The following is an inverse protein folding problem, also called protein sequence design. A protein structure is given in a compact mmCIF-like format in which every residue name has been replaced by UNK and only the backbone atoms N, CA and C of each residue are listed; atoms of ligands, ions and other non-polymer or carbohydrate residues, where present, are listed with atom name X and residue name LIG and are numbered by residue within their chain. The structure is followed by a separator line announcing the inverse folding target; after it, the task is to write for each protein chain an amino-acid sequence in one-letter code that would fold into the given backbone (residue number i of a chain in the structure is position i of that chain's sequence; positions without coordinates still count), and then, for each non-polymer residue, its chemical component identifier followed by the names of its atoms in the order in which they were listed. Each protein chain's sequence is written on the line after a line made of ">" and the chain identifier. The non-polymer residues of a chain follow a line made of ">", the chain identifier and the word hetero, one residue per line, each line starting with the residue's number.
data_IF_757014941618
#
_entry.id   IF_757014941618
#
_cell.length_a   1.000
_cell.length_b   1.000
_cell.length_c   1.000
_cell.angle_alpha   90.00
_cell.angle_beta   90.00
_cell.angle_gamma   90.00
#
_symmetry.space_group_name_H-M   'P 1'
#
loop_
_entity.id
_entity.type
_entity.pdbx_description
1 polymer ?
#
# COMPACT_ATOMS: atom_id res chain seq x y z
N UNK A 1 32.66 -43.03 -15.24
CA UNK A 1 31.52 -41.35 -15.59
C UNK A 1 32.43 -40.93 -14.62
N UNK A 2 33.21 -39.83 -15.33
CA UNK A 2 34.24 -39.28 -14.41
C UNK A 2 33.72 -37.82 -13.88
N UNK A 3 33.28 -38.27 -12.39
CA UNK A 3 32.54 -36.82 -11.50
C UNK A 3 33.53 -35.33 -11.29
N UNK A 4 33.01 -34.69 -12.24
CA UNK A 4 34.44 -33.10 -12.33
C UNK A 4 34.02 -32.63 -11.04
N UNK A 5 34.70 -32.52 -9.80
CA UNK A 5 34.89 -32.07 -8.95
C UNK A 5 35.55 -30.78 -8.90
N UNK A 6 34.49 -29.30 -8.72
CA UNK A 6 35.38 -28.27 -8.66
C UNK A 6 36.62 -27.68 -8.03
N UNK A 7 37.29 -27.79 -8.13
CA UNK A 7 37.96 -27.37 -7.65
C UNK A 7 38.46 -25.40 -6.61
N UNK A 8 38.10 -25.23 -5.96
CA UNK A 8 37.86 -24.39 -5.50
C UNK A 8 39.09 -23.21 -4.36
N UNK A 9 40.02 -23.40 -5.14
CA UNK A 9 41.48 -22.72 -4.05
C UNK A 9 41.62 -21.40 -3.78
N UNK A 10 41.36 -21.12 -2.48
CA UNK A 10 41.39 -19.89 -1.76
C UNK A 10 42.83 -20.02 -1.19
N UNK A 11 43.38 -18.99 -2.25
CA UNK A 11 44.83 -18.28 -1.60
C UNK A 11 44.76 -17.51 -0.58
N UNK A 12 45.17 -17.72 0.69
CA UNK A 12 45.22 -16.37 1.94
C UNK A 12 46.48 -16.54 1.74
N UNK A 13 46.62 -14.86 1.59
CA UNK A 13 48.31 -14.07 1.83
C UNK A 13 48.98 -14.63 2.84
N UNK A 14 48.85 -15.56 3.98
CA UNK A 14 49.94 -15.26 4.90
C UNK A 14 49.95 -16.40 5.77
N UNK A 15 49.48 -17.99 4.63
CA UNK A 15 49.63 -19.06 5.44
C UNK A 15 50.01 -20.10 4.07
N UNK A 16 51.29 -21.08 4.26
CA UNK A 16 51.68 -21.82 3.70
C UNK A 16 50.78 -23.04 3.52
N UNK A 17 50.02 -23.33 4.60
CA UNK A 17 48.95 -24.32 4.40
C UNK A 17 47.59 -23.66 3.40
N UNK A 18 48.07 -24.42 2.59
CA UNK A 18 46.80 -24.58 1.32
C UNK A 18 46.04 -24.99 1.65
N UNK A 19 44.71 -25.00 2.33
CA UNK A 19 43.42 -25.61 2.78
C UNK A 19 42.87 -25.37 1.55
N UNK A 20 42.97 -26.86 0.70
CA UNK A 20 41.96 -26.55 -0.26
C UNK A 20 40.56 -27.22 -0.17
N UNK A 21 39.30 -26.20 -0.01
CA UNK A 21 38.05 -26.84 0.47
C UNK A 21 38.13 -27.52 -1.31
N UNK A 22 37.68 -28.76 -1.29
CA UNK A 22 37.18 -29.54 -1.95
C UNK A 22 35.45 -29.71 -1.78
N UNK A 23 34.85 -28.73 -2.22
CA UNK A 23 33.33 -28.24 -1.87
C UNK A 23 33.24 -29.66 -2.99
N UNK A 24 32.59 -30.85 -2.33
CA UNK A 24 32.02 -31.82 -3.45
C UNK A 24 30.94 -31.38 -4.39
N UNK A 25 30.66 -31.89 -5.81
CA UNK A 25 29.62 -31.51 -6.68
C UNK A 25 28.70 -31.66 -5.94
N UNK A 26 28.25 -32.57 -5.13
CA UNK A 26 26.63 -32.94 -4.69
C UNK A 26 26.65 -31.69 -3.70
N UNK A 27 27.40 -31.13 -3.05
CA UNK A 27 27.65 -29.66 -2.24
C UNK A 27 26.63 -28.48 -3.20
N UNK A 28 27.89 -28.27 -4.27
CA UNK A 28 27.25 -27.45 -5.68
C UNK A 28 25.47 -27.50 -5.99
N UNK A 29 25.28 -28.90 -5.94
CA UNK A 29 24.04 -29.58 -6.55
C UNK A 29 22.87 -29.14 -5.60
N UNK A 30 23.26 -29.13 -4.18
CA UNK A 30 22.57 -28.76 -3.26
C UNK A 30 22.18 -27.55 -3.02
N UNK A 31 22.78 -26.88 -3.37
CA UNK A 31 23.32 -25.07 -3.20
C UNK A 31 22.01 -24.82 -4.14
N UNK A 32 22.44 -25.30 -5.29
CA UNK A 32 21.98 -24.77 -6.80
C UNK A 32 20.09 -24.90 -6.72
N UNK A 33 20.06 -26.39 -6.00
CA UNK A 33 18.97 -26.55 -5.41
C UNK A 33 17.77 -26.24 -5.03
N UNK A 34 18.64 -25.95 -3.82
CA UNK A 34 17.96 -25.09 -2.52
C UNK A 34 17.68 -23.98 -3.15
N UNK A 35 18.65 -23.30 -3.84
CA UNK A 35 18.03 -21.62 -4.40
C UNK A 35 17.02 -21.27 -5.36
N UNK A 36 16.81 -22.49 -6.27
CA UNK A 36 15.82 -22.80 -7.33
C UNK A 36 14.69 -23.10 -6.72
N UNK A 37 14.73 -24.10 -5.45
CA UNK A 37 13.47 -24.71 -4.81
C UNK A 37 12.87 -23.11 -3.99
N UNK A 38 13.71 -22.13 -2.78
CA UNK A 38 13.30 -20.84 -2.59
C UNK A 38 12.96 -20.08 -3.31
N UNK A 39 13.35 -19.67 -4.93
CA UNK A 39 12.97 -18.88 -5.53
C UNK A 39 11.63 -19.30 -6.31
N UNK A 40 11.38 -20.47 -6.59
CA UNK A 40 10.17 -21.31 -7.33
C UNK A 40 9.20 -21.14 -5.86
N UNK A 41 9.03 -21.31 -5.14
CA UNK A 41 8.26 -21.11 -3.67
C UNK A 41 7.94 -19.80 -3.47
N UNK A 42 8.82 -18.24 -3.01
CA UNK A 42 8.78 -17.31 -3.53
C UNK A 42 7.64 -16.36 -4.84
N UNK A 43 7.79 -17.21 -5.52
CA UNK A 43 7.30 -16.72 -6.89
C UNK A 43 5.76 -17.78 -7.22
N UNK A 44 5.66 -18.72 -6.47
CA UNK A 44 4.35 -19.63 -6.49
C UNK A 44 3.75 -18.68 -5.14
N UNK A 45 4.02 -18.41 -3.93
CA UNK A 45 3.90 -17.54 -3.03
C UNK A 45 3.30 -16.02 -4.00
N UNK A 46 4.00 -15.49 -4.59
CA UNK A 46 3.66 -13.88 -5.19
C UNK A 46 2.50 -14.32 -6.19
N UNK A 47 2.24 -15.10 -6.55
CA UNK A 47 1.47 -15.30 -7.05
C UNK A 47 -0.11 -16.00 -6.88
N UNK A 48 0.22 -16.83 -5.64
CA UNK A 48 -0.82 -17.17 -5.19
C UNK A 48 -1.47 -15.95 -4.31
N UNK A 49 -0.86 -15.05 -3.90
CA UNK A 49 -1.63 -13.81 -2.97
C UNK A 49 -1.74 -12.68 -3.86
N UNK A 50 -1.70 -11.97 -4.96
CA UNK A 50 -2.05 -10.97 -5.65
C UNK A 50 -3.12 -9.92 -5.05
N UNK A 51 -3.85 -10.92 -3.86
CA UNK A 51 -4.81 -9.81 -2.74
C UNK A 51 -4.13 -9.23 -1.77
N UNK A 52 -2.47 -9.09 -1.71
CA UNK A 52 -1.91 -8.24 -0.82
C UNK A 52 -1.64 -6.55 -1.77
N UNK A 53 -1.74 -6.92 -2.84
CA UNK A 53 -1.13 -5.71 -3.70
C UNK A 53 -2.72 -5.21 -3.68
N UNK A 54 -3.82 -5.61 -3.94
CA UNK A 54 -4.90 -5.49 -4.27
C UNK A 54 -5.76 -4.66 -2.77
N UNK A 55 -5.10 -4.96 -2.10
CA UNK A 55 -6.01 -4.63 -0.70
C UNK A 55 -5.41 -3.27 -0.51
N UNK A 56 -3.78 -3.06 -0.44
CA UNK A 56 -3.21 -1.49 -0.56
C UNK A 56 -4.29 -1.20 -1.62
N UNK A 57 -3.98 -0.99 -2.46
CA UNK A 57 -5.03 -0.06 -3.59
C UNK A 57 -6.38 -0.17 -3.18
N UNK A 58 -7.16 -0.93 -2.40
CA UNK A 58 -8.36 -0.64 -2.41
C UNK A 58 -8.62 0.35 -0.57
N UNK A 59 -7.58 -0.12 0.21
CA UNK A 59 -7.33 0.87 1.43
C UNK A 59 -7.15 2.50 0.75
N UNK A 60 -6.23 2.44 -0.06
CA UNK A 60 -5.81 3.72 -0.51
C UNK A 60 -6.82 4.32 -1.21
N UNK A 61 -7.58 4.32 -2.13
CA UNK A 61 -9.06 4.61 -2.73
C UNK A 61 -10.30 4.36 -1.63
N UNK A 62 -10.35 3.68 -0.67
CA UNK A 62 -11.26 3.98 0.31
C UNK A 62 -11.07 5.64 1.36
N UNK A 63 -9.59 5.22 1.65
CA UNK A 63 -9.33 6.51 2.08
C UNK A 63 -8.63 8.02 1.40
N UNK A 64 -8.93 7.86 0.03
CA UNK A 64 -9.21 9.00 -0.98
C UNK A 64 -10.93 8.93 -0.85
N UNK A 65 -11.58 8.00 -1.10
CA UNK A 65 -13.08 8.62 -0.96
C UNK A 65 -13.96 9.20 0.03
N UNK A 66 -13.17 8.48 1.95
CA UNK A 66 -13.61 8.74 2.81
C UNK A 66 -13.24 10.76 2.74
N UNK A 67 -11.97 11.23 2.91
CA UNK A 67 -11.55 11.99 2.31
C UNK A 67 -12.66 13.22 1.41
N UNK A 68 -12.74 12.72 0.03
CA UNK A 68 -13.80 13.37 -0.07
C UNK A 68 -15.37 13.82 0.03
N UNK A 69 -15.76 12.37 0.96
CA UNK A 69 -17.07 12.81 1.69
C UNK A 69 -16.97 13.77 2.44
N UNK A 70 -15.74 13.81 3.18
CA UNK A 70 -15.99 14.45 4.17
C UNK A 70 -15.66 15.72 3.94
N UNK A 71 -15.24 16.49 2.76
CA UNK A 71 -14.87 17.33 2.21
C UNK A 71 -16.37 18.39 1.88
N UNK A 72 -16.98 17.14 1.03
CA UNK A 72 -18.40 17.20 0.48
C UNK A 72 -19.17 17.39 1.20
N UNK A 73 -19.14 17.35 2.76
CA UNK A 73 -20.71 17.17 4.04
C UNK A 73 -20.12 18.29 4.50
N UNK A 74 -18.60 18.81 4.93
CA UNK A 74 -18.56 20.43 5.38
C UNK A 74 -18.91 21.30 4.47
N UNK A 75 -19.00 21.08 2.85
CA UNK A 75 -19.21 21.96 2.11
C UNK A 75 -21.13 22.48 2.11
N UNK A 76 -21.73 21.17 2.38
CA UNK A 76 -23.30 21.05 2.38
C UNK A 76 -23.60 21.35 3.85
N UNK A 77 -23.05 21.09 5.09
CA UNK A 77 -23.12 21.80 6.57
C UNK A 77 -23.13 23.47 5.98
N UNK A 78 -22.03 24.10 5.67
CA UNK A 78 -21.62 25.27 5.23
C UNK A 78 -22.80 25.95 4.17
N UNK A 79 -23.52 25.33 3.22
CA UNK A 79 -24.31 25.62 2.57
C UNK A 79 -25.90 25.57 3.44
N UNK A 80 -26.19 24.74 3.88
CA UNK A 80 -27.37 24.63 4.77
C UNK A 80 -26.94 25.82 5.95
N UNK A 81 -26.17 26.29 6.51
CA UNK A 81 -26.13 27.62 7.24
C UNK A 81 -26.36 28.46 6.49
N UNK A 82 -25.68 28.77 5.19
CA UNK A 82 -25.95 29.82 4.93
C UNK A 82 -27.41 29.83 3.95
N UNK A 83 -27.98 29.26 3.73
CA UNK A 83 -29.62 29.25 3.23
C UNK A 83 -30.46 29.25 4.81
N UNK A 84 -30.22 28.71 6.02
CA UNK A 84 -31.06 29.41 7.37
C UNK A 84 -30.77 30.83 7.68
N UNK A 85 -29.56 30.92 7.58
CA UNK A 85 -29.77 33.05 7.46
C UNK A 85 -30.03 33.27 6.37
N UNK A 86 -30.79 32.66 5.61
CA UNK A 86 -31.22 33.96 4.44
C UNK A 86 -32.87 33.47 4.53
N UNK A 87 -33.21 32.30 5.27
CA UNK A 87 -34.94 31.73 5.65
C UNK A 87 -34.62 32.91 7.16
N UNK A 88 -34.11 33.04 7.87
CA UNK A 88 -34.40 33.97 8.44
C UNK A 88 -34.32 35.49 8.07
N UNK A 89 -33.44 35.67 7.42
CA UNK A 89 -34.07 37.22 6.80
C UNK A 89 -35.01 37.47 6.32
N UNK A 90 -35.48 36.08 5.46
CA UNK A 90 -37.31 36.19 4.72
C UNK A 90 -37.77 36.72 5.24
N UNK A 91 -38.02 35.89 6.77
CA UNK A 91 -38.90 35.65 7.67
C UNK A 91 -38.68 37.41 8.40
N UNK A 92 -38.06 37.69 8.72
CA UNK A 92 -37.75 39.38 9.11
C UNK A 92 -38.42 39.72 8.59
N UNK A 93 -38.14 39.99 7.30
CA UNK A 93 -38.97 40.75 6.35
C UNK A 93 -40.29 40.69 6.29
N UNK A 94 -40.77 39.65 6.16
CA UNK A 94 -41.92 39.02 6.18
C UNK A 94 -42.85 39.38 6.99
N UNK A 95 -42.32 39.51 8.28
CA UNK A 95 -42.87 40.39 9.76
C UNK A 95 -43.35 41.38 9.79
N UNK A 96 -42.04 42.24 8.83
CA UNK A 96 -42.18 43.47 8.50
C UNK A 96 -42.96 44.05 7.94
N UNK A 97 -43.36 43.64 6.63
CA UNK A 97 -44.52 43.94 5.70
C UNK A 97 -45.75 43.19 6.55
N UNK A 98 -45.95 42.47 7.11
CA UNK A 98 -47.14 42.11 7.95
C UNK A 98 -47.77 43.10 8.94
N UNK A 99 -46.64 43.49 9.60
CA UNK A 99 -46.83 44.59 10.76
C UNK A 99 -47.29 45.82 10.10
N UNK A 100 -46.67 46.24 8.95
CA UNK A 100 -46.62 47.19 8.04
C UNK A 100 -48.41 47.57 7.64
N UNK A 101 -48.89 46.36 6.80
CA UNK A 101 -49.79 45.84 6.70
C UNK A 101 -50.59 46.03 7.68
N UNK A 102 -50.98 45.50 9.10
CA UNK A 102 -51.77 45.81 9.80
C UNK A 102 -52.09 46.89 10.79
N UNK A 103 -50.83 47.98 10.36
CA UNK A 103 -51.52 49.84 10.98
C UNK A 103 -51.98 50.85 9.81
N UNK A 104 -52.28 50.16 8.51
CA UNK A 104 -52.85 50.51 8.07
C UNK A 104 -54.65 50.26 7.82
#
# INVERSE_FOLDING_TARGET
>A
MKTTAWNFVVMSPHSPRLQKLRLSYKAGLILIGAFVFGFLVTVALALMFPRLKVNESEHARLAAENQMLKVENTNLTLRIHKLDAQVVRVEERSQQVIALTQID
#
